data_IF_404751586034
#
_entry.id   IF_404751586034
#
_cell.length_a   1.000
_cell.length_b   1.000
_cell.length_c   1.000
_cell.angle_alpha   90.00
_cell.angle_beta   90.00
_cell.angle_gamma   90.00
#
_symmetry.space_group_name_H-M   'P 1'
#
loop_
_entity.id
_entity.type
_entity.pdbx_description
1 polymer ?
#
# COMPACT_ATOMS: atom_id res chain seq x y z
N UNK A 1 58.75 20.92 60.98
CA UNK A 1 57.03 20.58 61.98
C UNK A 1 56.71 21.81 62.09
N UNK A 2 55.49 21.66 62.10
CA UNK A 2 54.40 22.62 62.16
C UNK A 2 53.31 22.90 60.88
N UNK A 3 52.51 22.13 61.19
CA UNK A 3 50.90 22.35 60.26
C UNK A 3 50.23 23.53 60.61
N UNK A 4 49.53 23.89 59.14
CA UNK A 4 48.21 24.30 59.18
C UNK A 4 47.52 24.96 58.12
N UNK A 5 46.08 25.15 58.10
CA UNK A 5 45.86 23.94 57.01
C UNK A 5 44.50 24.90 55.76
N UNK A 6 44.27 23.75 54.75
CA UNK A 6 43.63 24.28 53.90
C UNK A 6 41.98 24.50 54.19
N UNK A 7 41.79 25.78 53.34
CA UNK A 7 40.16 26.61 53.32
C UNK A 7 39.78 26.12 51.97
N UNK A 8 38.77 25.62 51.72
CA UNK A 8 38.16 25.08 50.82
C UNK A 8 37.17 26.55 50.51
N UNK A 9 37.40 27.10 49.16
CA UNK A 9 36.22 27.70 48.85
C UNK A 9 35.29 27.19 47.40
N UNK A 10 34.17 26.82 47.58
CA UNK A 10 33.20 26.07 46.89
C UNK A 10 32.61 27.59 45.86
N UNK A 11 32.78 27.70 44.45
CA UNK A 11 32.90 28.26 43.39
C UNK A 11 31.56 27.87 42.80
N UNK A 12 30.28 27.92 43.10
CA UNK A 12 29.20 27.74 42.25
C UNK A 12 29.41 28.45 40.96
N UNK A 13 29.06 27.56 39.58
CA UNK A 13 29.05 27.92 38.85
C UNK A 13 27.47 28.06 38.60
N UNK A 14 27.09 29.13 38.48
CA UNK A 14 25.72 29.25 37.92
C UNK A 14 25.49 29.02 36.01
N UNK A 15 24.96 27.67 35.72
CA UNK A 15 24.71 27.61 34.22
C UNK A 15 23.40 28.00 34.38
N UNK A 16 23.19 29.19 33.61
CA UNK A 16 22.07 29.88 33.24
C UNK A 16 22.14 29.20 31.73
N UNK A 17 20.88 28.42 31.72
CA UNK A 17 19.55 27.64 31.26
C UNK A 17 19.35 28.56 30.62
N UNK A 18 19.43 28.95 29.17
CA UNK A 18 19.25 29.52 28.38
C UNK A 18 17.85 28.80 27.91
N UNK A 19 16.55 29.03 28.50
CA UNK A 19 15.27 28.70 28.23
C UNK A 19 14.68 29.04 26.50
N UNK A 20 15.14 28.06 25.54
CA UNK A 20 14.32 28.34 24.06
C UNK A 20 13.18 28.41 24.48
N UNK A 21 12.50 29.83 23.79
CA UNK A 21 11.13 29.87 23.88
C UNK A 21 10.17 29.11 22.89
N UNK A 22 9.84 27.79 23.36
CA UNK A 22 8.88 27.14 22.35
C UNK A 22 7.92 28.36 22.25
N UNK A 23 8.17 28.35 20.65
CA UNK A 23 7.28 29.15 20.03
C UNK A 23 5.94 28.97 20.13
N UNK A 24 4.89 29.78 20.31
CA UNK A 24 3.80 29.80 20.88
C UNK A 24 3.00 29.09 19.29
N UNK A 25 1.84 28.16 19.72
CA UNK A 25 1.61 27.25 18.64
C UNK A 25 1.15 28.15 17.54
N UNK A 26 1.23 27.85 16.30
CA UNK A 26 0.95 28.01 15.40
C UNK A 26 -0.37 27.85 14.99
N UNK A 27 -1.34 28.82 14.76
CA UNK A 27 -2.70 28.69 14.42
C UNK A 27 -2.85 27.90 13.68
N UNK A 28 -4.22 26.84 13.48
CA UNK A 28 -4.76 26.34 12.51
C UNK A 28 -4.56 26.46 11.50
N UNK A 29 -4.15 25.63 10.60
CA UNK A 29 -3.72 25.77 8.55
C UNK A 29 -4.96 25.40 8.04
N UNK A 30 -5.60 26.52 6.99
CA UNK A 30 -5.88 26.24 5.99
C UNK A 30 -5.25 25.91 4.75
N UNK A 31 -3.97 25.77 4.98
CA UNK A 31 -2.89 25.52 3.46
C UNK A 31 -2.98 23.86 4.05
N UNK A 32 -2.92 23.38 2.39
CA UNK A 32 -3.35 21.79 2.32
C UNK A 32 -1.76 20.87 2.43
N UNK A 33 -2.35 19.82 3.03
CA UNK A 33 -0.64 19.04 3.22
C UNK A 33 -1.22 17.22 3.07
N UNK A 34 -0.32 16.68 2.92
CA UNK A 34 -0.64 15.01 3.09
C UNK A 34 -1.34 14.75 1.71
N UNK A 35 -1.04 16.01 0.52
CA UNK A 35 -1.83 15.62 -0.68
C UNK A 35 -1.37 14.08 -1.43
N UNK A 36 -2.52 13.33 -1.76
CA UNK A 36 -2.83 11.92 -2.68
C UNK A 36 -3.70 12.02 -3.30
N UNK A 37 -3.65 10.30 -4.39
CA UNK A 37 -4.03 10.41 -5.39
C UNK A 37 -4.37 8.58 -5.04
N UNK A 38 -5.65 8.76 -5.53
CA UNK A 38 -6.17 7.23 -5.79
C UNK A 38 -7.06 7.33 -7.23
N UNK A 39 -7.55 5.99 -7.55
CA UNK A 39 -7.86 5.84 -8.59
C UNK A 39 -8.95 5.12 -8.55
N UNK A 40 -10.13 6.01 -8.96
CA UNK A 40 -11.55 5.89 -8.24
C UNK A 40 -12.64 4.18 -8.73
N UNK A 41 -12.08 3.71 -9.75
CA UNK A 41 -12.56 2.68 -10.61
C UNK A 41 -13.25 3.00 -11.59
N UNK A 42 -13.21 4.34 -12.12
CA UNK A 42 -14.06 4.96 -13.61
C UNK A 42 -12.93 5.54 -14.34
N UNK A 43 -13.34 5.05 -15.27
CA UNK A 43 -12.18 5.45 -16.42
C UNK A 43 -12.01 6.80 -16.68
N UNK A 44 -10.63 7.35 -16.94
CA UNK A 44 -11.20 9.00 -16.93
C UNK A 44 -11.17 9.84 -15.48
N UNK A 45 -10.79 9.07 -14.37
CA UNK A 45 -11.28 9.47 -13.37
C UNK A 45 -10.02 9.78 -12.25
N UNK A 46 -9.48 10.40 -11.31
CA UNK A 46 -8.70 10.50 -10.26
C UNK A 46 -9.87 11.40 -8.91
N UNK A 47 -9.48 10.33 -7.85
CA UNK A 47 -9.68 11.41 -6.67
C UNK A 47 -8.55 12.12 -5.80
N UNK A 48 -8.48 13.30 -5.66
CA UNK A 48 -6.86 14.09 -5.29
C UNK A 48 -7.98 13.94 -3.48
N UNK A 49 -6.93 13.92 -2.71
CA UNK A 49 -7.40 13.73 -1.05
C UNK A 49 -6.45 14.57 -0.69
N UNK A 50 -6.84 15.10 0.65
CA UNK A 50 -5.68 16.20 1.35
C UNK A 50 -6.54 16.48 2.69
N UNK A 51 -5.39 17.12 3.57
CA UNK A 51 -5.43 17.39 4.99
C UNK A 51 -5.63 18.88 5.37
N UNK A 52 -6.52 18.97 6.17
CA UNK A 52 -6.55 20.56 6.49
C UNK A 52 -6.40 20.65 7.94
N UNK A 53 -6.57 21.45 8.75
CA UNK A 53 -6.93 21.57 10.15
C UNK A 53 -7.68 22.42 10.32
N UNK A 54 -8.81 22.92 9.80
CA UNK A 54 -9.95 24.29 9.38
C UNK A 54 -10.70 23.74 8.47
N UNK A 55 -12.14 23.32 8.61
CA UNK A 55 -13.31 23.61 7.78
C UNK A 55 -13.13 24.42 6.75
N UNK A 56 -12.40 24.77 5.29
CA UNK A 56 -12.54 24.92 4.18
C UNK A 56 -13.19 24.77 2.79
N UNK A 57 -13.59 24.75 1.99
CA UNK A 57 -14.29 24.23 0.56
C UNK A 57 -13.08 23.40 0.06
N UNK A 58 -13.92 22.26 -0.81
CA UNK A 58 -12.61 21.50 -1.04
C UNK A 58 -12.53 21.80 -2.62
N UNK A 59 -11.89 22.12 -3.04
CA UNK A 59 -11.61 22.63 -4.79
C UNK A 59 -10.25 22.32 -5.27
N UNK A 60 -10.22 21.91 -6.34
CA UNK A 60 -8.85 21.39 -7.15
C UNK A 60 -8.69 22.25 -8.53
N UNK A 61 -7.95 22.93 -8.79
CA UNK A 61 -7.58 23.52 -10.31
C UNK A 61 -6.66 22.40 -11.02
N UNK A 62 -6.84 22.31 -12.12
CA UNK A 62 -5.94 21.39 -13.33
C UNK A 62 -5.74 21.68 -14.37
N UNK A 63 -4.61 21.37 -15.28
CA UNK A 63 -4.88 21.79 -16.57
C UNK A 63 -3.98 21.15 -17.17
N UNK A 64 -3.53 21.02 -18.59
CA UNK A 64 -2.53 20.66 -19.12
C UNK A 64 -1.07 21.43 -19.10
N UNK A 65 -1.39 22.52 -19.38
CA UNK A 65 -0.46 23.64 -19.33
C UNK A 65 0.31 24.00 -17.80
N UNK A 66 1.55 24.18 -17.82
CA UNK A 66 2.24 24.53 -16.19
C UNK A 66 1.74 26.25 -16.11
N UNK A 67 1.44 27.29 -16.81
CA UNK A 67 1.48 28.55 -16.81
C UNK A 67 -0.09 29.16 -16.10
N UNK A 68 -0.25 29.57 -15.47
CA UNK A 68 -1.62 30.11 -14.83
C UNK A 68 -2.40 30.76 -16.18
N UNK A 69 -3.52 30.72 -16.15
CA UNK A 69 -4.56 30.04 -15.21
C UNK A 69 -4.52 28.80 -15.25
N UNK A 70 -4.74 27.45 -14.15
CA UNK A 70 -5.08 26.57 -14.80
C UNK A 70 -6.69 26.23 -15.12
N UNK A 71 -7.14 26.17 -16.16
CA UNK A 71 -9.04 26.29 -16.61
C UNK A 71 -9.75 25.43 -16.18
N UNK A 72 -9.62 24.36 -15.86
CA UNK A 72 -10.41 23.41 -15.28
C UNK A 72 -10.63 23.25 -13.61
N UNK A 73 -11.87 23.12 -13.00
CA UNK A 73 -11.85 23.24 -11.67
C UNK A 73 -13.00 22.18 -11.33
N UNK A 74 -12.37 21.81 -9.94
CA UNK A 74 -13.68 20.45 -9.50
C UNK A 74 -13.35 20.85 -8.09
N UNK A 75 -14.69 20.57 -7.51
CA UNK A 75 -15.41 20.80 -5.94
C UNK A 75 -15.89 19.34 -5.65
N UNK A 76 -15.63 18.88 -4.54
CA UNK A 76 -15.79 18.13 -3.72
C UNK A 76 -16.18 18.42 -2.12
N UNK A 77 -15.93 17.18 -1.25
CA UNK A 77 -16.35 17.44 -0.14
C UNK A 77 -15.47 17.20 0.90
N UNK A 78 -15.07 18.16 2.07
CA UNK A 78 -14.36 17.40 3.50
C UNK A 78 -15.31 16.65 4.56
N UNK A 79 -14.53 15.92 4.97
CA UNK A 79 -15.30 15.38 6.15
C UNK A 79 -14.58 15.79 7.82
N UNK A 80 -15.17 16.00 8.73
CA UNK A 80 -14.33 16.27 10.10
C UNK A 80 -13.60 14.47 10.42
N UNK A 81 -12.57 14.28 10.77
CA UNK A 81 -11.98 13.60 11.21
C UNK A 81 -10.95 13.65 12.54
N UNK A 82 -11.75 12.98 13.38
CA UNK A 82 -11.10 12.83 14.79
C UNK A 82 -10.78 12.00 15.46
N UNK A 83 -9.26 11.56 15.28
CA UNK A 83 -8.10 10.61 16.41
C UNK A 83 -9.13 9.95 17.69
N UNK A 84 -8.72 8.76 18.19
CA UNK A 84 -8.99 7.91 18.91
C UNK A 84 -8.18 8.21 20.68
N UNK A 85 -7.50 9.06 20.09
CA UNK A 85 -6.11 9.51 21.54
C UNK A 85 -7.18 10.83 22.21
N UNK A 86 -5.85 10.66 23.21
CA UNK A 86 -6.16 11.41 24.39
C UNK A 86 -6.48 13.32 24.36
N UNK A 87 -5.72 13.33 23.15
CA UNK A 87 -5.76 15.21 22.98
C UNK A 87 -7.15 15.02 21.89
N UNK A 88 -7.52 14.12 21.52
CA UNK A 88 -8.87 13.60 20.27
C UNK A 88 -8.77 15.26 18.90
N UNK A 89 -7.48 14.76 18.42
CA UNK A 89 -6.70 15.94 17.48
C UNK A 89 -7.99 15.80 16.12
N UNK A 90 -8.35 17.12 15.39
CA UNK A 90 -9.47 17.11 14.68
C UNK A 90 -8.90 17.28 13.26
N UNK A 91 -9.05 16.64 12.50
CA UNK A 91 -8.43 17.28 11.19
C UNK A 91 -9.71 17.49 10.10
N UNK A 92 -9.18 17.88 9.03
CA UNK A 92 -10.29 17.80 7.82
C UNK A 92 -9.77 17.25 6.66
N UNK A 93 -11.00 15.86 6.30
CA UNK A 93 -9.82 15.13 4.91
C UNK A 93 -10.92 15.81 3.51
N UNK A 94 -10.07 16.25 2.92
CA UNK A 94 -10.94 16.74 1.75
C UNK A 94 -11.04 15.36 0.36
N UNK A 95 -12.04 15.30 -0.08
CA UNK A 95 -12.24 14.61 -1.47
C UNK A 95 -12.29 14.47 -2.73
N UNK A 96 -11.51 14.91 -3.25
CA UNK A 96 -12.37 16.07 -5.14
C UNK A 96 -12.12 14.45 -6.09
N UNK A 97 -13.40 14.24 -6.68
CA UNK A 97 -12.89 13.46 -8.19
C UNK A 97 -13.04 14.38 -9.26
N UNK A 98 -11.72 14.27 -9.73
CA UNK A 98 -11.63 14.53 -11.42
C UNK A 98 -12.42 13.98 -11.92
N UNK A 99 -13.14 13.95 -13.08
CA UNK A 99 -13.39 13.62 -14.17
C UNK A 99 -13.28 14.06 -15.72
N UNK A 100 -13.81 13.32 -16.65
CA UNK A 100 -13.36 13.22 -18.07
C UNK A 100 -12.18 13.69 -18.15
N UNK A 101 -10.93 13.11 -17.87
CA UNK A 101 -9.35 13.47 -17.59
C UNK A 101 -9.27 12.60 -19.35
N UNK A 102 -8.67 13.17 -19.79
CA UNK A 102 -8.05 12.27 -21.18
C UNK A 102 -6.94 11.39 -21.24
N UNK A 103 -6.94 10.37 -21.68
CA UNK A 103 -6.47 8.82 -20.81
C UNK A 103 -4.78 9.46 -21.36
N UNK A 104 -4.06 8.86 -20.36
CA UNK A 104 -2.35 8.81 -20.94
C UNK A 104 -1.95 10.23 -20.40
N UNK A 105 -2.90 11.40 -20.32
CA UNK A 105 -2.63 12.81 -20.45
C UNK A 105 -1.95 13.22 -18.94
N UNK A 106 -0.98 13.89 -19.09
CA UNK A 106 -0.30 14.86 -17.98
C UNK A 106 -0.90 15.86 -17.69
N UNK A 107 -1.74 16.46 -16.62
CA UNK A 107 -1.97 16.96 -15.96
C UNK A 107 -1.47 17.66 -14.60
N UNK A 108 -0.92 19.03 -14.27
CA UNK A 108 -1.11 19.84 -13.49
C UNK A 108 -2.07 20.22 -12.56
N UNK A 109 -2.21 20.04 -11.26
CA UNK A 109 -2.86 20.44 -10.56
C UNK A 109 -2.50 21.28 -9.30
N UNK A 110 -3.12 21.54 -8.48
CA UNK A 110 -3.03 22.26 -7.31
C UNK A 110 -4.48 21.92 -6.34
N UNK A 111 -4.79 21.97 -4.97
CA UNK A 111 -5.66 21.39 -4.26
C UNK A 111 -6.14 22.79 -3.13
N UNK A 112 -7.32 23.00 -2.55
CA UNK A 112 -7.44 23.82 -1.56
C UNK A 112 -8.82 24.48 -1.75
N UNK A 113 -8.53 26.04 -1.26
CA UNK A 113 -9.57 26.73 -1.48
C UNK A 113 -9.29 28.17 -1.32
N UNK A 114 -9.69 29.01 -1.53
CA UNK A 114 -9.20 30.59 -1.34
C UNK A 114 -8.47 30.93 -0.17
N UNK A 115 -8.58 30.17 1.10
CA UNK A 115 -7.83 30.28 2.27
C UNK A 115 -6.62 30.21 2.21
N UNK A 116 -5.80 29.16 1.12
CA UNK A 116 -4.93 28.26 1.42
C UNK A 116 -5.20 27.37 -0.06
N UNK A 117 -4.26 27.37 -0.84
CA UNK A 117 -4.23 26.31 -1.85
C UNK A 117 -2.36 25.64 -1.37
N UNK A 118 -2.30 24.30 -2.24
CA UNK A 118 -1.03 23.70 -1.69
C UNK A 118 -0.09 24.06 -2.98
N UNK A 119 1.50 23.53 -2.77
CA UNK A 119 1.72 23.74 -3.88
C UNK A 119 1.83 23.28 -5.55
N UNK A 120 1.69 22.93 -6.84
CA UNK A 120 1.26 22.26 -7.74
C UNK A 120 2.19 20.82 -7.62
N UNK A 121 1.33 20.16 -8.02
CA UNK A 121 1.68 19.12 -8.51
C UNK A 121 1.03 18.65 -9.85
N UNK A 122 1.53 17.48 -10.53
CA UNK A 122 1.76 16.71 -11.77
C UNK A 122 1.80 15.14 -11.68
N UNK A 123 0.16 14.77 -12.52
CA UNK A 123 -0.18 13.10 -12.70
C UNK A 123 -0.41 13.39 -13.86
N UNK A 124 -0.11 11.52 -14.36
CA UNK A 124 -0.55 10.70 -15.67
C UNK A 124 -1.78 10.67 -15.53
N UNK A 125 -3.08 10.91 -15.86
CA UNK A 125 -4.44 10.25 -16.01
C UNK A 125 -4.40 8.62 -16.80
N UNK A 126 -4.39 7.84 -15.99
CA UNK A 126 -4.55 6.18 -16.45
C UNK A 126 -5.45 5.71 -18.15
N UNK A 127 -4.66 4.93 -18.83
CA UNK A 127 -5.00 4.88 -19.82
C UNK A 127 -6.00 3.97 -19.70
N UNK A 128 -6.99 4.15 -21.11
CA UNK A 128 -8.19 3.33 -20.55
C UNK A 128 -8.21 2.00 -21.80
N UNK A 129 -9.29 0.91 -21.10
CA UNK A 129 -9.22 -0.01 -21.68
C UNK A 129 -7.99 -1.50 -21.62
N UNK A 130 -7.94 -2.49 -22.24
CA UNK A 130 -7.26 -3.51 -21.72
C UNK A 130 -5.62 -3.70 -22.68
N UNK A 131 -5.77 -2.44 -23.44
CA UNK A 131 -4.84 -2.75 -24.79
C UNK A 131 -3.61 -1.85 -24.51
N UNK A 132 -3.19 -2.27 -23.05
CA UNK A 132 -2.02 -1.12 -23.01
C UNK A 132 -1.28 -2.12 -21.47
N UNK A 133 0.36 -1.35 -21.23
CA UNK A 133 1.38 -2.29 -20.87
C UNK A 133 1.76 -1.14 -19.19
N UNK A 134 0.33 -1.40 -17.98
CA UNK A 134 0.76 -1.02 -17.06
C UNK A 134 1.96 -1.25 -16.09
N UNK A 135 2.60 -0.36 -15.63
CA UNK A 135 4.04 -0.52 -14.83
C UNK A 135 3.61 0.01 -13.28
N UNK A 136 3.90 -0.87 -12.57
CA UNK A 136 3.55 -0.66 -10.65
C UNK A 136 4.82 -1.29 -9.81
N UNK A 137 5.06 -0.08 -8.86
CA UNK A 137 5.37 -0.28 -7.65
C UNK A 137 4.83 -0.95 -6.91
N UNK A 138 5.10 -2.13 -5.86
CA UNK A 138 4.56 -3.01 -5.43
C UNK A 138 5.41 -3.17 -3.85
N UNK A 139 4.59 -3.03 -2.68
CA UNK A 139 5.60 -2.84 -1.45
C UNK A 139 4.73 -2.51 -0.14
N UNK A 140 4.85 -3.47 0.89
CA UNK A 140 3.84 -3.02 2.28
C UNK A 140 5.19 -2.94 3.40
N UNK A 141 5.20 -2.53 4.14
CA UNK A 141 5.98 -2.24 5.47
C UNK A 141 6.77 -1.30 5.55
N UNK A 142 6.34 0.01 4.63
CA UNK A 142 7.13 1.20 5.01
C UNK A 142 7.80 1.60 6.24
N UNK A 143 7.04 1.99 7.07
CA UNK A 143 7.30 2.65 8.28
C UNK A 143 7.14 4.02 7.89
N UNK A 144 7.11 4.72 9.36
CA UNK A 144 7.65 6.46 9.37
C UNK A 144 8.93 6.87 9.53
N UNK A 145 9.70 6.12 10.60
CA UNK A 145 11.11 6.17 10.83
C UNK A 145 12.21 5.46 10.12
N UNK A 146 11.49 4.57 9.59
CA UNK A 146 12.85 3.49 8.59
C UNK A 146 11.94 3.27 7.25
N UNK A 147 12.13 4.37 6.47
CA UNK A 147 11.49 3.92 4.91
C UNK A 147 12.78 3.63 4.02
N UNK A 148 13.19 2.67 4.13
CA UNK A 148 14.31 2.47 2.95
C UNK A 148 14.18 2.40 2.07
N UNK A 149 12.83 2.45 1.71
CA UNK A 149 12.75 1.69 -0.17
C UNK A 149 12.37 3.17 -0.98
N UNK A 150 11.87 4.19 0.17
CA UNK A 150 11.02 5.72 -0.31
C UNK A 150 12.81 6.47 -1.44
N UNK A 151 13.65 6.91 -0.82
CA UNK A 151 14.39 7.47 -1.79
C UNK A 151 14.21 6.86 -2.98
N UNK A 152 14.45 6.14 -3.43
CA UNK A 152 14.39 4.93 -4.79
C UNK A 152 13.01 5.07 -5.75
N UNK A 153 12.01 4.95 -4.86
CA UNK A 153 10.63 5.01 -5.16
C UNK A 153 10.35 6.45 -5.58
N UNK A 154 10.69 7.64 -4.95
CA UNK A 154 10.49 9.19 -5.12
C UNK A 154 11.25 9.20 -6.55
N UNK A 155 12.86 8.60 -6.47
CA UNK A 155 13.64 8.94 -7.92
C UNK A 155 12.65 8.47 -9.32
N UNK A 156 12.36 7.53 -9.07
CA UNK A 156 11.85 6.16 -10.05
C UNK A 156 10.31 6.20 -10.65
N UNK A 157 9.58 7.05 -9.56
CA UNK A 157 8.22 7.82 -9.93
C UNK A 157 8.55 9.09 -10.64
N UNK A 158 9.39 10.50 -10.42
CA UNK A 158 9.54 11.52 -11.05
C UNK A 158 10.10 11.33 -12.36
N UNK A 159 11.08 9.75 -12.69
CA UNK A 159 10.89 9.88 -14.05
C UNK A 159 10.09 9.12 -14.69
N UNK A 160 9.50 8.90 -14.37
CA UNK A 160 7.91 8.30 -14.94
C UNK A 160 7.88 6.46 -15.02
N UNK A 161 8.32 6.04 -14.48
CA UNK A 161 8.57 4.50 -14.38
C UNK A 161 7.38 3.89 -13.69
N UNK A 162 6.61 4.52 -13.60
CA UNK A 162 5.38 3.70 -12.70
C UNK A 162 4.04 4.55 -13.41
N UNK A 163 2.64 3.22 -13.11
CA UNK A 163 1.78 3.84 -13.69
C UNK A 163 0.67 4.43 -12.48
N UNK A 164 1.02 3.58 -11.14
CA UNK A 164 0.56 3.71 -9.97
C UNK A 164 1.43 2.99 -8.99
N UNK A 165 0.54 2.78 -7.70
CA UNK A 165 1.64 2.43 -6.39
C UNK A 165 0.27 1.06 -5.90
N UNK A 166 1.16 0.59 -5.48
CA UNK A 166 0.39 -0.83 -4.65
C UNK A 166 0.95 -0.80 -3.34
N UNK A 167 0.14 -0.23 -2.39
CA UNK A 167 0.80 -0.45 -0.97
C UNK A 167 -0.15 -1.39 0.38
N UNK A 168 0.60 -2.34 0.20
CA UNK A 168 0.19 -3.60 0.88
C UNK A 168 0.47 -3.24 2.64
N UNK A 169 -0.56 -2.69 2.97
CA UNK A 169 -0.33 -2.71 4.45
C UNK A 169 0.76 -2.12 5.19
N UNK A 170 0.36 -1.61 6.61
CA UNK A 170 1.43 -1.64 7.42
C UNK A 170 2.52 -0.05 7.35
N UNK A 171 1.21 0.86 7.04
CA UNK A 171 1.73 1.92 6.29
C UNK A 171 2.95 2.69 7.20
N UNK A 172 2.22 3.57 8.58
CA UNK A 172 3.40 4.36 9.24
C UNK A 172 3.94 3.62 10.40
N UNK A 173 3.73 2.41 10.96
CA UNK A 173 3.51 1.59 12.06
C UNK A 173 3.08 2.28 13.25
N UNK A 174 1.48 2.29 13.20
CA UNK A 174 0.93 2.67 14.12
C UNK A 174 0.41 4.03 13.64
N UNK A 175 -0.73 4.40 12.76
CA UNK A 175 -0.95 5.66 12.57
C UNK A 175 -1.66 6.70 13.85
N UNK A 176 -2.12 6.32 14.16
CA UNK A 176 -3.10 6.57 15.83
C UNK A 176 -1.86 6.93 16.86
N UNK A 177 -0.42 6.45 16.91
CA UNK A 177 0.42 6.89 17.76
C UNK A 177 0.84 8.42 17.62
N UNK A 178 1.36 9.10 19.14
CA UNK A 178 1.24 10.37 19.22
C UNK A 178 -0.18 11.34 18.93
N UNK A 179 -1.55 11.06 18.77
CA UNK A 179 -2.66 11.35 19.04
C UNK A 179 -2.76 11.44 17.39
N UNK A 180 -2.44 10.61 16.24
CA UNK A 180 -2.04 10.62 15.38
C UNK A 180 -0.54 11.40 14.66
N UNK A 181 0.01 11.58 15.07
CA UNK A 181 1.18 12.65 14.81
C UNK A 181 2.45 11.45 13.53
N UNK A 182 2.26 10.27 14.21
CA UNK A 182 3.36 9.23 13.12
C UNK A 182 2.14 9.31 11.82
N UNK A 183 0.84 9.12 12.09
CA UNK A 183 0.36 8.97 10.46
C UNK A 183 0.33 10.11 10.00
N UNK A 184 0.32 11.31 10.58
CA UNK A 184 0.53 12.92 9.65
C UNK A 184 2.17 13.31 9.62
N UNK A 185 2.88 12.59 10.20
CA UNK A 185 4.37 12.68 9.49
C UNK A 185 4.53 11.79 8.61
N UNK A 186 4.00 10.28 8.32
CA UNK A 186 3.64 9.16 7.33
C UNK A 186 3.46 9.90 5.58
N UNK A 187 2.25 10.66 6.03
CA UNK A 187 1.50 11.14 5.09
C UNK A 187 2.05 12.05 4.35
N UNK A 188 2.97 12.59 5.41
CA UNK A 188 3.69 14.20 4.45
C UNK A 188 5.50 13.68 4.35
N UNK A 189 5.46 12.69 4.71
CA UNK A 189 6.52 11.68 4.20
C UNK A 189 6.36 10.88 2.54
N UNK A 190 5.40 10.39 2.38
CA UNK A 190 4.84 9.40 1.54
C UNK A 190 4.71 10.65 0.20
N UNK A 191 3.84 12.01 0.48
CA UNK A 191 3.09 12.61 -0.12
C UNK A 191 4.01 13.12 -1.81
N UNK A 192 5.69 13.29 -1.98
CA UNK A 192 6.60 13.01 -2.76
C UNK A 192 6.03 12.06 -4.00
N UNK A 193 5.37 11.03 -3.47
CA UNK A 193 4.90 10.05 -5.06
C UNK A 193 3.70 9.84 -5.26
N UNK A 194 2.75 9.66 -3.50
CA UNK A 194 1.39 9.99 -3.56
C UNK A 194 0.60 10.69 -3.87
N UNK A 195 1.23 11.98 -4.40
CA UNK A 195 0.35 13.28 -4.94
C UNK A 195 0.96 13.02 -6.67
N UNK A 196 1.22 11.80 -7.30
CA UNK A 196 1.74 11.95 -8.75
C UNK A 196 1.54 10.97 -9.34
N UNK A 197 1.18 9.69 -8.31
CA UNK A 197 0.81 8.44 -8.71
C UNK A 197 -0.52 8.39 -7.99
N UNK A 198 -1.70 7.44 -8.13
CA UNK A 198 -2.76 6.53 -7.86
C UNK A 198 -2.56 5.77 -6.96
N UNK A 199 -2.21 6.10 -5.78
CA UNK A 199 -1.65 5.00 -4.41
C UNK A 199 -2.82 4.22 -3.98
N UNK A 200 -2.75 2.79 -4.26
CA UNK A 200 -3.68 2.26 -4.24
C UNK A 200 -3.21 1.38 -2.85
N UNK A 201 -4.08 0.86 -2.01
CA UNK A 201 -3.64 0.15 -0.37
C UNK A 201 -4.60 -0.77 -0.26
N UNK A 202 -4.15 -1.67 0.91
CA UNK A 202 -4.95 -2.63 1.94
C UNK A 202 -4.45 -2.02 2.88
N UNK A 203 -5.52 -2.46 4.11
CA UNK A 203 -4.92 -2.48 5.30
C UNK A 203 -4.33 -3.71 6.16
N UNK A 204 -3.44 -3.49 6.77
CA UNK A 204 -2.35 -4.28 7.06
C UNK A 204 -2.54 -4.35 8.83
N UNK A 205 -1.80 -4.73 9.90
CA UNK A 205 -2.11 -4.91 11.13
C UNK A 205 -1.60 -3.72 12.13
N UNK A 206 -1.08 -2.80 12.01
CA UNK A 206 -0.58 -1.74 12.21
C UNK A 206 -1.37 -0.59 12.02
N UNK A 207 -2.66 -0.73 11.28
CA UNK A 207 -3.53 -0.22 10.58
C UNK A 207 -4.97 0.03 12.12
N UNK A 208 -4.99 -1.33 12.35
CA UNK A 208 -6.30 -1.77 13.62
C UNK A 208 -6.66 -0.58 14.52
N UNK A 209 -5.92 -0.23 15.40
CA UNK A 209 -6.78 1.31 16.20
C UNK A 209 -7.73 1.67 15.81
N UNK A 210 -8.62 1.47 16.88
CA UNK A 210 -9.86 2.19 16.66
C UNK A 210 -10.52 2.03 15.70
N UNK A 211 -10.84 0.95 15.48
CA UNK A 211 -11.85 0.26 13.83
C UNK A 211 -11.26 0.49 12.94
N UNK A 212 -9.74 0.37 12.43
CA UNK A 212 -9.13 1.01 11.55
C UNK A 212 -9.47 2.60 11.34
N UNK A 213 -9.67 3.23 11.92
CA UNK A 213 -10.39 4.88 12.00
C UNK A 213 -9.72 5.93 10.87
N UNK A 214 -7.87 5.58 11.75
CA UNK A 214 -7.01 6.60 10.39
C UNK A 214 -6.72 6.12 9.24
N UNK A 215 -6.66 4.42 8.75
CA UNK A 215 -6.69 4.21 7.33
C UNK A 215 -7.84 4.23 6.73
N UNK A 216 -9.42 4.54 6.99
CA UNK A 216 -10.71 4.61 6.61
C UNK A 216 -10.80 6.03 6.24
N UNK A 217 -10.26 6.86 7.13
CA UNK A 217 -10.38 8.40 6.83
C UNK A 217 -9.23 9.11 6.49
N UNK A 218 -7.70 8.47 6.16
CA UNK A 218 -6.70 9.18 5.56
C UNK A 218 -7.01 8.51 3.66
N UNK A 219 -7.43 6.92 3.15
CA UNK A 219 -7.32 6.57 2.44
C UNK A 219 -8.75 7.22 1.71
N UNK A 220 -8.55 6.94 0.39
CA UNK A 220 -9.99 6.48 -0.83
C UNK A 220 -9.83 5.77 -1.78
N UNK A 221 -10.78 4.44 -1.49
CA UNK A 221 -10.33 3.62 -2.78
C UNK A 221 -11.75 3.22 -3.14
N UNK A 222 -11.69 2.72 -4.23
CA UNK A 222 -12.81 2.56 -5.06
C UNK A 222 -14.31 1.66 -3.83
N UNK A 223 -15.32 1.80 -4.48
CA UNK A 223 -16.19 1.25 -3.89
C UNK A 223 -16.84 1.53 -2.64
N UNK A 224 -18.02 0.82 -1.60
CA UNK A 224 -18.27 1.49 -0.42
C UNK A 224 -17.96 0.63 0.29
N UNK A 225 -17.00 0.02 1.49
CA UNK A 225 -16.34 -0.83 1.99
C UNK A 225 -15.16 0.13 2.91
N UNK A 226 -15.78 1.54 2.82
CA UNK A 226 -14.22 2.10 3.71
C UNK A 226 -12.80 1.71 3.41
N UNK A 227 -12.36 1.34 2.19
CA UNK A 227 -11.19 1.02 1.60
C UNK A 227 -10.69 -0.66 2.26
N UNK A 228 -11.76 -0.87 2.73
CA UNK A 228 -11.17 -2.61 3.65
C UNK A 228 -10.80 -3.49 2.37
N UNK A 229 -11.75 -3.65 1.30
CA UNK A 229 -11.80 -4.78 0.24
C UNK A 229 -12.42 -3.77 -1.02
N UNK A 230 -11.98 -3.68 -2.22
CA UNK A 230 -12.60 -3.37 -3.18
C UNK A 230 -11.73 -4.04 -4.79
N UNK A 231 -12.03 -3.76 -5.62
CA UNK A 231 -11.51 -4.08 -6.76
C UNK A 231 -11.35 -2.81 -7.65
N UNK A 232 -10.59 -3.20 -9.19
CA UNK A 232 -10.10 -2.50 -9.86
C UNK A 232 -9.60 -2.79 -11.02
N UNK A 233 -9.74 -2.13 -12.64
CA UNK A 233 -9.72 -2.78 -13.57
C UNK A 233 -8.42 -1.58 -13.98
N UNK A 234 -6.96 -2.40 -14.18
CA UNK A 234 -5.59 -1.53 -15.06
C UNK A 234 -5.20 -2.34 -15.87
N UNK A 235 -5.36 -1.88 -17.30
CA UNK A 235 -4.55 -2.51 -18.30
C UNK A 235 -5.18 -4.01 -18.79
N UNK A 236 -4.81 -5.20 -18.82
CA UNK A 236 -5.35 -6.15 -19.06
C UNK A 236 -5.38 -6.86 -17.72
N UNK A 237 -5.52 -6.31 -16.71
CA UNK A 237 -5.70 -7.00 -15.11
C UNK A 237 -7.02 -6.37 -14.61
N UNK A 238 -7.51 -7.32 -13.99
CA UNK A 238 -8.55 -7.17 -12.53
C UNK A 238 -7.73 -7.08 -10.78
N UNK A 239 -7.34 -6.40 -10.38
CA UNK A 239 -6.61 -6.16 -9.42
C UNK A 239 -7.72 -5.74 -8.41
N UNK A 240 -7.47 -6.55 -6.74
CA UNK A 240 -8.54 -7.07 -6.03
C UNK A 240 -7.56 -7.46 -4.64
N UNK A 241 -7.30 -5.99 -3.95
CA UNK A 241 -7.82 -5.46 -2.27
C UNK A 241 -8.50 -6.28 -1.67
N UNK A 242 -8.06 -6.86 -0.43
CA UNK A 242 -9.06 -7.26 0.82
C UNK A 242 -8.31 -7.35 2.15
N UNK A 243 -9.00 -7.38 3.09
CA UNK A 243 -8.22 -7.03 4.45
C UNK A 243 -8.25 -8.61 4.77
N UNK A 244 -6.79 -8.40 5.01
CA UNK A 244 -6.41 -9.78 5.83
C UNK A 244 -6.68 -9.96 7.53
N UNK A 245 -7.00 -8.55 7.70
CA UNK A 245 -7.28 -8.28 9.73
C UNK A 245 -8.21 -8.50 9.99
N UNK A 246 -9.53 -8.64 8.60
CA UNK A 246 -10.77 -9.14 9.34
C UNK A 246 -10.67 -10.52 9.72
N UNK A 247 -9.73 -11.41 9.77
CA UNK A 247 -9.61 -12.73 10.30
C UNK A 247 -8.72 -12.52 12.04
N UNK A 248 -7.91 -11.78 12.60
CA UNK A 248 -7.69 -11.27 13.22
C UNK A 248 -8.32 -10.42 14.26
N UNK A 249 -8.54 -9.28 13.87
CA UNK A 249 -9.43 -8.20 14.53
C UNK A 249 -11.39 -8.44 14.93
N UNK A 250 -11.14 -9.85 15.47
CA UNK A 250 -12.58 -10.48 15.17
C UNK A 250 -13.75 -9.32 15.75
N UNK A 251 -13.39 -8.42 17.12
CA UNK A 251 -13.90 -7.95 17.65
C UNK A 251 -14.33 -6.97 17.03
N UNK A 252 -13.77 -6.35 16.03
CA UNK A 252 -14.70 -4.94 15.70
C UNK A 252 -15.97 -5.70 14.68
N UNK A 253 -15.92 -6.92 14.60
CA UNK A 253 -17.15 -7.97 13.74
C UNK A 253 -16.99 -8.85 13.54
N UNK A 254 -17.22 -10.04 13.68
CA UNK A 254 -17.11 -11.22 12.96
C UNK A 254 -18.10 -11.27 11.49
N UNK A 255 -19.06 -10.48 11.72
CA UNK A 255 -19.71 -10.48 10.11
C UNK A 255 -19.01 -9.35 9.37
N UNK A 256 -17.94 -8.78 9.38
CA UNK A 256 -16.98 -8.45 8.23
C UNK A 256 -15.90 -10.00 7.39
N UNK A 257 -16.17 -10.72 8.22
CA UNK A 257 -15.14 -11.93 7.06
C UNK A 257 -16.24 -12.67 6.40
N UNK A 258 -17.19 -12.90 7.00
CA UNK A 258 -18.78 -13.43 6.17
C UNK A 258 -18.56 -12.21 4.62
N UNK A 259 -19.00 -11.22 5.02
CA UNK A 259 -19.24 -9.55 4.63
C UNK A 259 -18.52 -9.58 2.68
N UNK A 260 -16.88 -9.65 3.66
CA UNK A 260 -15.59 -10.23 2.82
C UNK A 260 -15.90 -10.85 1.33
N UNK A 261 -15.94 -12.59 2.22
CA UNK A 261 -15.84 -13.49 1.76
C UNK A 261 -16.89 -13.60 0.42
N UNK A 262 -17.88 -13.44 0.91
CA UNK A 262 -19.00 -13.18 0.15
C UNK A 262 -18.97 -12.11 -1.36
N UNK A 263 -18.28 -11.09 -0.94
CA UNK A 263 -17.72 -10.08 -1.83
C UNK A 263 -17.20 -10.21 -2.72
N UNK A 264 -15.61 -10.85 -2.11
CA UNK A 264 -14.33 -11.43 -2.99
C UNK A 264 -15.42 -12.73 -3.69
N UNK A 265 -15.82 -13.54 -3.50
CA UNK A 265 -16.51 -14.66 -4.35
C UNK A 265 -17.19 -13.96 -5.93
N UNK A 266 -17.86 -13.17 -5.35
CA UNK A 266 -18.79 -12.52 -6.19
C UNK A 266 -18.02 -11.54 -7.54
N UNK A 267 -16.99 -11.17 -6.39
CA UNK A 267 -15.63 -10.12 -7.98
C UNK A 267 -14.98 -11.30 -8.32
N UNK A 268 -14.44 -12.29 -7.80
CA UNK A 268 -13.65 -13.12 -8.67
C UNK A 268 -14.44 -13.84 -9.53
N UNK A 269 -16.34 -14.53 -9.73
CA UNK A 269 -16.71 -14.86 -10.50
C UNK A 269 -17.18 -13.57 -11.60
N UNK A 270 -16.81 -12.64 -11.24
CA UNK A 270 -16.69 -11.19 -12.72
C UNK A 270 -16.06 -11.30 -13.32
N UNK A 271 -14.84 -11.48 -12.44
CA UNK A 271 -13.62 -10.89 -13.59
C UNK A 271 -13.17 -12.79 -13.88
N UNK A 272 -13.68 -13.45 -13.42
CA UNK A 272 -13.20 -14.66 -14.14
C UNK A 272 -14.30 -14.76 -15.63
N UNK A 273 -15.77 -14.32 -15.56
CA UNK A 273 -16.26 -14.13 -16.54
C UNK A 273 -15.58 -12.87 -18.01
N UNK A 274 -14.91 -11.93 -17.01
CA UNK A 274 -14.76 -11.08 -17.84
C UNK A 274 -12.89 -11.34 -18.48
N UNK A 275 -12.62 -12.74 -18.46
CA UNK A 275 -11.16 -13.19 -18.46
C UNK A 275 -10.62 -12.67 -20.13
N UNK A 276 -11.55 -12.74 -21.01
CA UNK A 276 -11.56 -13.20 -22.55
C UNK A 276 -10.74 -11.22 -22.75
N UNK A 277 -11.44 -10.41 -22.05
CA UNK A 277 -11.00 -8.26 -21.84
C UNK A 277 -9.87 -8.25 -21.26
N UNK A 278 -9.70 -9.24 -20.17
CA UNK A 278 -8.62 -9.01 -18.60
C UNK A 278 -8.43 -10.30 -18.06
N UNK A 279 -7.33 -11.00 -18.95
CA UNK A 279 -6.98 -12.15 -18.71
C UNK A 279 -6.19 -12.28 -17.05
N UNK A 280 -5.88 -11.38 -17.09
CA UNK A 280 -4.91 -11.45 -15.57
C UNK A 280 -6.29 -10.95 -14.28
N UNK A 281 -6.01 -11.67 -12.79
CA UNK A 281 -6.77 -11.69 -11.85
C UNK A 281 -5.65 -11.89 -10.50
N UNK A 282 -5.17 -10.84 -10.28
CA UNK A 282 -4.32 -10.34 -9.11
C UNK A 282 -5.07 -9.95 -7.98
N UNK A 283 -4.72 -10.54 -6.71
CA UNK A 283 -5.04 -10.02 -5.20
C UNK A 283 -3.75 -9.61 -4.45
N UNK A 284 -3.97 -8.69 -3.81
CA UNK A 284 -3.41 -8.13 -2.79
C UNK A 284 -3.87 -8.28 -1.29
N UNK A 285 -3.33 -8.32 -0.42
CA UNK A 285 -3.69 -8.69 1.05
C UNK A 285 -2.79 -8.48 1.87
N UNK A 286 -2.43 -8.06 3.17
CA UNK A 286 -1.05 -7.63 4.21
C UNK A 286 -0.49 -9.07 4.60
N UNK A 287 -1.40 -9.73 5.16
CA UNK A 287 -0.91 -11.23 5.46
C UNK A 287 -0.50 -12.12 5.07
N UNK A 288 -0.02 -12.81 4.44
CA UNK A 288 0.45 -13.93 3.57
C UNK A 288 -0.12 -15.49 4.34
N UNK A 289 -0.53 -16.15 2.96
CA UNK A 289 -0.93 -17.66 3.39
C UNK A 289 0.15 -18.41 4.09
N UNK A 290 1.29 -18.17 2.67
CA UNK A 290 2.85 -19.01 3.61
C UNK A 290 4.08 -18.25 3.45
N UNK A 291 4.74 -18.28 4.23
CA UNK A 291 6.35 -18.19 4.33
C UNK A 291 7.01 -18.89 5.07
N UNK A 292 8.35 -18.30 5.12
CA UNK A 292 9.24 -19.24 5.60
C UNK A 292 10.48 -18.75 6.07
N UNK A 293 10.14 -17.67 6.76
CA UNK A 293 10.40 -16.61 7.67
C UNK A 293 10.41 -16.94 9.25
N UNK A 294 11.21 -16.80 9.83
CA UNK A 294 11.84 -17.64 11.48
C UNK A 294 11.11 -16.91 12.58
N UNK A 295 10.05 -16.29 12.35
CA UNK A 295 8.53 -16.10 13.25
C UNK A 295 8.25 -17.36 13.32
N UNK A 296 7.71 -17.23 14.63
CA UNK A 296 6.55 -18.28 14.91
C UNK A 296 4.91 -17.38 14.73
N UNK A 297 4.65 -16.96 13.89
CA UNK A 297 3.63 -15.83 13.50
C UNK A 297 2.55 -16.83 12.69
N UNK A 298 1.71 -16.19 11.87
CA UNK A 298 0.36 -16.19 11.19
C UNK A 298 0.88 -17.39 10.05
N UNK A 299 1.48 -16.89 9.35
CA UNK A 299 2.05 -17.96 7.69
C UNK A 299 2.59 -18.79 7.91
N UNK A 300 3.46 -19.16 9.17
CA UNK A 300 4.45 -19.86 9.81
C UNK A 300 3.88 -21.29 10.06
N UNK A 301 2.48 -21.05 10.34
CA UNK A 301 1.51 -22.16 11.05
C UNK A 301 1.03 -22.94 9.74
N UNK A 302 0.80 -24.38 10.02
CA UNK A 302 0.38 -24.83 8.54
C UNK A 302 -1.47 -24.80 8.47
N UNK A 303 -1.68 -24.11 9.36
CA UNK A 303 -3.71 -23.92 9.29
C UNK A 303 -3.59 -22.25 9.62
N UNK A 304 -2.94 -21.48 8.71
CA UNK A 304 -3.27 -20.39 8.80
C UNK A 304 -4.45 -19.56 8.99
N UNK A 305 -5.01 -19.00 9.14
CA UNK A 305 -6.39 -18.34 9.00
C UNK A 305 -7.04 -17.60 7.90
N UNK A 306 -5.72 -16.85 7.18
CA UNK A 306 -6.22 -16.35 5.68
C UNK A 306 -6.16 -17.46 4.90
N UNK A 307 -5.32 -18.79 5.30
CA UNK A 307 -5.61 -19.74 3.87
C UNK A 307 -6.51 -20.78 4.34
N UNK A 308 -7.36 -21.07 5.80
CA UNK A 308 -7.67 -22.18 6.18
C UNK A 308 -9.23 -21.32 6.48
N UNK A 309 -9.28 -20.57 7.03
CA UNK A 309 -10.28 -19.51 7.39
C UNK A 309 -10.44 -19.55 8.94
N UNK A 310 -11.69 -19.40 9.96
CA UNK A 310 -12.19 -19.27 11.36
C UNK A 310 -12.44 -21.14 11.81
N UNK A 311 -11.50 -21.20 12.34
CA UNK A 311 -11.52 -22.90 12.53
C UNK A 311 -10.94 -23.58 12.10
N UNK A 312 -10.26 -23.53 10.69
CA UNK A 312 -9.62 -24.47 9.72
C UNK A 312 -10.61 -24.88 8.72
N UNK A 313 -12.00 -23.96 8.73
CA UNK A 313 -12.73 -24.61 7.86
C UNK A 313 -13.91 -23.56 7.21
N UNK A 314 -13.95 -22.33 7.95
CA UNK A 314 -14.93 -21.33 7.49
C UNK A 314 -14.09 -20.17 7.16
N UNK A 315 -15.09 -19.81 5.15
CA UNK A 315 -14.56 -18.75 4.99
C UNK A 315 -12.84 -18.71 4.37
N UNK A 316 -12.37 -19.72 3.95
CA UNK A 316 -10.84 -19.73 3.70
C UNK A 316 -10.46 -19.58 2.63
N UNK A 317 -9.35 -18.51 2.56
CA UNK A 317 -9.31 -17.79 0.99
C UNK A 317 -8.44 -18.87 0.04
N UNK A 318 -7.32 -19.62 0.41
CA UNK A 318 -7.34 -20.31 -0.59
C UNK A 318 -8.04 -21.20 -1.42
N UNK A 319 -8.97 -22.08 -0.98
CA UNK A 319 -9.86 -22.42 -1.86
C UNK A 319 -10.51 -21.81 -2.85
N UNK A 320 -10.78 -20.82 -2.29
CA UNK A 320 -11.74 -19.14 -3.72
C UNK A 320 -10.45 -19.07 -4.24
N UNK A 321 -9.47 -18.91 -4.49
CA UNK A 321 -8.18 -17.88 -4.99
C UNK A 321 -8.36 -19.23 -6.22
N UNK A 322 -7.58 -20.43 -5.67
CA UNK A 322 -7.55 -21.76 -6.68
C UNK A 322 -9.14 -21.72 -7.64
N UNK A 323 -10.14 -22.28 -6.70
CA UNK A 323 -11.17 -22.20 -7.31
C UNK A 323 -11.39 -21.08 -8.62
N UNK A 324 -11.23 -19.68 -8.42
CA UNK A 324 -11.65 -19.10 -9.46
C UNK A 324 -10.31 -18.73 -10.45
N UNK A 325 -8.97 -19.21 -10.18
CA UNK A 325 -8.23 -19.25 -10.91
C UNK A 325 -7.03 -17.89 -10.36
N UNK A 326 -7.05 -17.41 -9.34
CA UNK A 326 -6.01 -16.29 -9.54
C UNK A 326 -4.65 -16.18 -9.71
N UNK A 327 -4.18 -15.70 -10.53
CA UNK A 327 -2.84 -16.11 -11.49
C UNK A 327 -1.65 -15.48 -10.15
N UNK A 328 -1.69 -14.29 -9.85
CA UNK A 328 -0.55 -13.60 -9.05
C UNK A 328 -1.09 -13.44 -7.43
N UNK A 329 -0.63 -13.32 -6.40
CA UNK A 329 -1.13 -13.46 -5.03
C UNK A 329 -0.08 -12.25 -4.09
N UNK A 330 -0.03 -10.97 -4.62
CA UNK A 330 0.92 -10.12 -3.38
C UNK A 330 0.96 -9.83 -2.07
N UNK A 331 1.92 -9.83 -1.22
CA UNK A 331 1.43 -10.05 -0.13
C UNK A 331 3.03 -9.08 1.03
N UNK A 332 2.33 -8.75 1.88
CA UNK A 332 3.91 -8.35 2.47
C UNK A 332 3.77 -8.96 4.13
N UNK A 333 3.78 -7.89 5.26
CA UNK A 333 3.83 -8.54 6.95
C UNK A 333 5.04 -8.65 6.76
N UNK A 334 5.51 -10.32 6.69
CA UNK A 334 6.92 -10.72 6.51
C UNK A 334 8.21 -9.62 5.99
N UNK A 335 8.80 -9.17 6.50
CA UNK A 335 9.90 -7.95 6.61
C UNK A 335 10.80 -8.97 5.85
N UNK A 336 10.50 -9.11 4.31
CA UNK A 336 11.37 -9.70 3.84
C UNK A 336 11.32 -9.88 1.89
N UNK A 337 11.44 -10.67 1.50
CA UNK A 337 11.27 -10.36 -0.12
C UNK A 337 11.33 -12.31 -0.42
N UNK A 338 10.01 -12.54 -0.74
CA UNK A 338 10.10 -14.10 -0.70
C UNK A 338 9.31 -14.35 -2.16
N UNK A 339 9.56 -14.89 -3.11
CA UNK A 339 8.85 -15.54 -4.01
C UNK A 339 8.80 -17.20 -3.98
N UNK A 340 7.84 -17.24 -4.19
CA UNK A 340 7.07 -19.29 -3.73
C UNK A 340 7.30 -19.38 -5.93
N UNK A 341 7.58 -21.19 -5.46
CA UNK A 341 6.18 -21.22 -6.66
C UNK A 341 5.12 -21.64 -6.51
N UNK A 342 4.39 -21.18 -8.05
CA UNK A 342 3.01 -21.63 -7.38
C UNK A 342 2.69 -22.93 -7.07
N UNK A 343 1.91 -22.69 -6.24
CA UNK A 343 1.35 -23.42 -4.93
C UNK A 343 -0.42 -23.65 -4.91
N UNK A 344 -0.86 -24.78 -4.38
CA UNK A 344 -1.80 -25.16 -3.33
C UNK A 344 -1.81 -25.94 -2.75
N UNK A 345 -2.30 -25.49 -1.67
CA UNK A 345 -2.38 -27.19 -0.42
C UNK A 345 -1.42 -27.46 -0.04
N UNK A 346 -0.36 -26.56 0.00
CA UNK A 346 0.80 -27.16 0.18
C UNK A 346 1.84 -27.62 -1.16
N UNK A 347 1.50 -28.12 -2.12
CA UNK A 347 1.46 -28.92 -3.01
C UNK A 347 2.19 -27.89 -4.06
N UNK A 348 3.54 -28.03 -4.51
CA UNK A 348 4.21 -27.05 -5.51
C UNK A 348 3.54 -27.18 -7.37
N UNK A 349 3.12 -26.55 -7.82
CA UNK A 349 2.06 -26.24 -8.80
C UNK A 349 2.57 -25.79 -10.04
N UNK A 350 4.01 -26.24 -10.38
CA UNK A 350 4.46 -25.93 -11.92
C UNK A 350 4.06 -26.37 -12.75
N UNK A 351 4.16 -24.89 -13.79
CA UNK A 351 3.94 -25.46 -14.84
C UNK A 351 4.85 -26.46 -15.66
N UNK A 352 6.27 -26.61 -15.67
CA UNK A 352 7.17 -27.38 -15.79
C UNK A 352 8.41 -27.42 -14.93
N UNK A 353 9.49 -29.04 -15.13
CA UNK A 353 10.58 -28.15 -13.78
C UNK A 353 11.53 -27.05 -14.86
N UNK A 354 11.06 -27.08 -16.01
CA UNK A 354 12.44 -26.29 -16.51
C UNK A 354 11.66 -24.24 -16.92
N UNK A 355 10.54 -24.34 -16.63
CA UNK A 355 9.25 -23.39 -16.87
C UNK A 355 8.71 -23.69 -16.07
N UNK A 356 8.81 -22.99 -14.47
CA UNK A 356 7.68 -23.37 -13.37
C UNK A 356 6.62 -22.16 -13.57
N UNK A 357 6.97 -21.26 -14.48
CA UNK A 357 5.94 -20.12 -14.11
C UNK A 357 5.68 -19.94 -15.48
N UNK A 358 5.44 -20.99 -16.89
CA UNK A 358 4.84 -20.72 -17.69
C UNK A 358 3.53 -21.78 -17.63
N UNK A 359 2.51 -21.41 -17.66
CA UNK A 359 1.50 -22.19 -17.47
C UNK A 359 1.52 -22.95 -16.08
N UNK A 360 1.46 -21.96 -15.21
CA UNK A 360 1.38 -22.62 -13.53
C UNK A 360 -0.04 -23.28 -13.48
N UNK A 361 -0.05 -24.17 -12.64
CA UNK A 361 -1.30 -24.76 -12.21
C UNK A 361 -2.17 -24.23 -11.07
N UNK A 362 -1.18 -23.54 -10.62
CA UNK A 362 -1.75 -22.92 -9.12
C UNK A 362 -1.20 -21.53 -9.11
N UNK A 363 -1.87 -20.51 -8.00
CA UNK A 363 -1.15 -19.15 -7.73
C UNK A 363 0.08 -19.00 -7.70
N UNK A 364 0.79 -18.25 -8.29
CA UNK A 364 1.74 -17.41 -8.12
C UNK A 364 1.88 -16.22 -6.80
N UNK A 365 2.83 -17.02 -5.46
CA UNK A 365 2.65 -15.68 -4.30
C UNK A 365 4.39 -15.34 -4.64
N UNK A 366 3.79 -13.56 -4.39
CA UNK A 366 4.76 -12.82 -4.04
C UNK A 366 4.75 -12.11 -2.29
N UNK A 367 5.84 -11.85 -1.48
CA UNK A 367 5.74 -11.69 -0.39
C UNK A 367 6.85 -10.11 -0.68
N UNK A 368 6.48 -9.27 -0.91
CA UNK A 368 7.13 -7.77 -0.96
C UNK A 368 7.27 -6.83 0.48
N UNK A 369 7.62 -7.36 1.70
CA UNK A 369 6.91 -6.83 2.98
C UNK A 369 8.51 -5.55 3.47
N UNK A 370 9.67 -5.63 2.39
CA UNK A 370 10.92 -5.21 3.14
C UNK A 370 10.76 -3.83 2.22
N UNK A 371 9.97 -3.10 2.36
CA UNK A 371 9.82 -1.80 1.92
C UNK A 371 10.93 -0.95 3.48
N UNK A 372 10.89 -1.28 4.42
CA UNK A 372 11.38 0.10 5.80
C UNK A 372 10.84 -0.93 7.33
N UNK A 373 10.60 0.05 7.56
CA UNK A 373 10.04 -0.18 9.25
C UNK A 373 11.27 -0.45 10.33
N UNK A 374 10.49 0.70 11.37
CA UNK A 374 11.21 -0.10 12.96
C UNK A 374 11.66 -0.79 13.29
N UNK A 375 10.87 -2.00 12.60
CA UNK A 375 10.80 -3.59 13.35
C UNK A 375 12.11 -4.38 12.37
N UNK A 376 12.66 -3.35 11.37
CA UNK A 376 13.46 -4.48 10.66
C UNK A 376 12.97 -5.19 10.03
N UNK A 377 13.99 -6.13 8.91
CA UNK A 377 14.01 -7.56 8.06
C UNK A 377 14.23 -8.44 9.43
N UNK A 378 12.72 -9.30 8.63
CA UNK A 378 12.95 -10.68 9.40
C UNK A 378 13.75 -11.39 8.69
N UNK A 379 14.39 -12.97 9.68
CA UNK A 379 15.21 -13.36 9.29
C UNK A 379 14.39 -15.14 8.97
N UNK A 380 15.26 -15.51 7.43
CA UNK A 380 14.60 -16.83 7.14
C UNK A 380 14.55 -18.25 8.25
N UNK A 381 14.16 -19.43 8.03
CA UNK A 381 14.29 -20.49 8.73
C UNK A 381 15.80 -20.60 7.80
N UNK A 382 16.34 -21.33 8.82
CA UNK A 382 17.53 -22.42 7.87
C UNK A 382 17.71 -23.03 6.49
N UNK A 383 16.70 -23.49 6.60
CA UNK A 383 16.53 -24.82 5.43
C UNK A 383 15.25 -24.38 4.34
N UNK A 384 15.30 -23.94 3.27
CA UNK A 384 14.27 -24.03 2.47
C UNK A 384 13.06 -24.68 2.78
N UNK A 385 11.62 -24.30 2.79
CA UNK A 385 10.88 -24.46 2.58
C UNK A 385 10.26 -25.42 0.91
N UNK A 386 9.90 -26.70 0.70
CA UNK A 386 10.04 -27.16 -0.74
C UNK A 386 9.32 -26.08 -2.06
N UNK A 387 8.36 -25.37 -1.33
CA UNK A 387 7.71 -24.29 -2.08
C UNK A 387 7.83 -23.27 -2.58
N UNK A 388 9.12 -22.02 -1.61
CA UNK A 388 10.39 -20.85 -1.26
C UNK A 388 11.29 -21.27 -2.20
N UNK A 389 10.86 -20.71 -3.67
CA UNK A 389 11.53 -20.67 -4.74
C UNK A 389 12.52 -19.71 -4.85
N UNK A 390 12.58 -18.26 -4.32
CA UNK A 390 13.67 -17.32 -4.24
C UNK A 390 13.34 -16.74 -2.50
N UNK A 391 14.50 -16.45 -1.46
CA UNK A 391 14.60 -15.44 -0.27
C UNK A 391 15.20 -14.51 -0.52
N UNK A 392 14.91 -12.97 -0.10
CA UNK A 392 15.87 -12.20 -0.07
C UNK A 392 15.13 -11.35 0.85
N UNK A 393 16.58 -11.16 1.88
CA UNK A 393 16.83 -10.40 3.38
C UNK A 393 17.55 -8.77 3.41
N UNK A 394 16.84 -8.51 2.54
CA UNK A 394 17.11 -7.04 2.15
C UNK A 394 16.55 -5.98 1.75
N UNK A 395 16.28 -4.97 2.20
CA UNK A 395 15.33 -3.45 1.51
C UNK A 395 14.78 -3.23 0.85
N UNK A 396 13.91 -3.32 0.59
CA UNK A 396 13.76 -3.16 -1.14
C UNK A 396 11.93 -2.96 -1.72
N UNK A 397 11.45 -3.31 -3.14
CA UNK A 397 10.33 -3.01 -3.71
C UNK A 397 10.24 -4.02 -4.46
N UNK A 398 9.02 -4.92 -5.09
CA UNK A 398 8.80 -5.18 -6.58
C UNK A 398 8.51 -4.28 -6.95
N UNK A 399 9.08 -4.42 -8.54
CA UNK A 399 8.28 -4.00 -10.36
C UNK A 399 7.71 -4.68 -10.62
N UNK A 400 6.69 -4.35 -11.04
CA UNK A 400 5.57 -5.43 -11.82
C UNK A 400 5.00 -4.70 -12.69
N UNK A 401 5.64 -5.34 -13.76
CA UNK A 401 4.81 -5.01 -15.23
C UNK A 401 4.12 -6.02 -16.42
N UNK A 402 2.96 -5.42 -16.03
CA UNK A 402 1.70 -6.19 -16.89
C UNK A 402 1.89 -6.16 -18.67
N UNK A 403 3.25 -6.52 -19.08
CA UNK A 403 3.30 -6.25 -20.57
C UNK A 403 1.85 -6.58 -21.22
N UNK A 404 1.66 -7.64 -21.07
CA UNK A 404 0.23 -7.86 -22.31
C UNK A 404 -0.79 -9.33 -21.64
N UNK A 405 -1.72 -9.38 -22.14
CA UNK A 405 -2.71 -10.25 -21.38
C UNK A 405 -2.32 -11.90 -21.11
N UNK A 406 -1.03 -12.08 -21.90
CA UNK A 406 -0.15 -13.34 -21.45
C UNK A 406 1.12 -13.23 -20.72
N UNK A 407 1.79 -12.33 -20.46
CA UNK A 407 3.15 -11.80 -19.64
C UNK A 407 3.05 -10.64 -18.79
N UNK A 408 3.20 -11.40 -17.32
CA UNK A 408 3.73 -10.35 -16.79
C UNK A 408 5.24 -10.34 -16.11
N UNK A 409 5.93 -9.34 -15.98
CA UNK A 409 6.95 -9.58 -15.90
C UNK A 409 7.47 -8.87 -14.10
N UNK A 410 8.25 -9.51 -13.27
CA UNK A 410 8.54 -9.15 -11.70
C UNK A 410 9.80 -8.95 -11.41
N UNK A 411 10.08 -8.14 -11.31
CA UNK A 411 11.37 -7.96 -10.42
C UNK A 411 11.51 -7.38 -9.01
N UNK A 412 12.33 -7.85 -8.07
CA UNK A 412 12.26 -7.11 -6.75
C UNK A 412 14.13 -6.14 -7.20
N UNK A 413 13.50 -5.19 -6.64
CA UNK A 413 14.85 -4.15 -6.60
C UNK A 413 15.67 -4.10 -5.34
N UNK A 414 16.91 -4.27 -4.65
CA UNK A 414 17.42 -3.98 -3.94
C UNK A 414 17.81 -2.70 -3.57
N UNK A 415 17.49 -1.61 -2.13
CA UNK A 415 17.81 -0.41 -1.71
C UNK A 415 19.18 -0.76 -0.93
N UNK A 416 19.29 -1.94 -0.71
CA UNK A 416 20.85 -1.98 -0.24
C UNK A 416 22.08 -2.12 -0.94
N UNK A 417 21.34 -2.79 -2.00
CA UNK A 417 22.34 -2.91 -3.48
C UNK A 417 22.65 -1.67 -4.44
N UNK A 418 21.77 -0.72 -3.97
CA UNK A 418 21.93 0.80 -4.51
C UNK A 418 21.10 0.28 -6.04
N UNK A 419 19.58 -0.36 -5.97
CA UNK A 419 19.01 -0.45 -6.28
C UNK A 419 18.82 -1.99 -8.18
N UNK A 420 20.09 -2.53 -7.87
CA UNK A 420 20.26 -4.06 -8.03
C UNK A 420 19.02 -4.40 -8.11
N UNK A 421 18.62 -5.17 -9.48
CA UNK A 421 17.64 -6.78 -9.59
C UNK A 421 18.41 -7.75 -9.18
N UNK A 422 17.37 -8.42 -8.10
CA UNK A 422 17.86 -9.10 -7.07
C UNK A 422 16.79 -10.52 -7.01
N UNK A 423 16.25 -10.54 -8.06
CA UNK A 423 15.04 -11.51 -8.22
C UNK A 423 14.20 -10.60 -10.13
N UNK A 424 14.59 -11.28 -10.76
CA UNK A 424 13.75 -11.32 -12.03
C UNK A 424 13.22 -12.74 -12.84
N UNK A 425 11.49 -12.35 -12.38
CA UNK A 425 11.28 -13.42 -13.54
C UNK A 425 9.50 -13.17 -13.80
N UNK A 426 9.56 -14.03 -15.21
CA UNK A 426 8.15 -13.79 -16.31
C UNK A 426 7.20 -14.76 -15.64
N UNK A 427 6.17 -14.17 -15.41
CA UNK A 427 4.53 -15.07 -15.15
C UNK A 427 4.09 -15.32 -16.47
N UNK A 428 3.96 -16.47 -17.21
CA UNK A 428 3.74 -16.94 -18.30
C UNK A 428 1.95 -17.56 -18.54
N UNK A 429 1.26 -16.86 -19.00
CA UNK A 429 0.06 -17.65 -18.81
C UNK A 429 -0.64 -17.51 -20.55
N UNK A 430 -0.93 -18.39 -21.23
CA UNK A 430 -1.47 -18.79 -22.74
C UNK A 430 -3.05 -18.44 -22.04
N UNK A 431 -4.04 -17.63 -23.04
CA UNK A 431 -5.44 -17.38 -23.18
C UNK A 431 -6.19 -18.36 -23.35
N UNK A 432 -5.77 -19.51 -23.96
CA UNK A 432 -6.62 -20.85 -23.78
C UNK A 432 -6.77 -21.39 -23.14
N UNK A 433 -7.55 -21.88 -22.11
CA UNK A 433 -7.42 -22.89 -21.23
C UNK A 433 -7.23 -21.99 -19.69
N UNK A 434 -7.74 -20.76 -19.79
CA UNK A 434 -8.39 -19.76 -18.57
C UNK A 434 -8.77 -20.32 -18.06
N UNK A 435 -9.07 -20.97 -17.04
CA UNK A 435 -10.61 -20.97 -16.92
C UNK A 435 -10.62 -21.49 -15.40
N UNK A 436 -11.38 -21.94 -14.36
CA UNK A 436 -11.50 -22.43 -12.87
C UNK A 436 -10.57 -23.30 -12.87
N UNK A 437 -9.41 -23.48 -11.46
CA UNK A 437 -8.80 -24.95 -11.52
C UNK A 437 -9.29 -25.85 -11.19
N UNK A 438 -10.53 -25.63 -10.56
CA UNK A 438 -11.89 -26.42 -10.09
C UNK A 438 -13.01 -26.96 -10.59
#
# INVERSE_FOLDING_TARGET
MCSFPRCWACCCLLLLFSLEVQGSPKPPSAAPEQVHLSYSGEPGSMTVTWTTWVPVPSEVQYGLQPSEPLPFQARGTFSPFVDGGILRRKLYIHRVSLQGLLPGVQYVYRCGSAQGWSRRFRFRALKNGPHWSPRLAVFGDLGADNPRALPRLRRDTQQGMYDAVLHVGDFAYNMDQDNARVGDRFMKLIEPVAASLPYMTCPGNHEERYNFSNYKARFSMPGNTEGLWYSWDLGPAHIISFSTEVYFFLHYGRHLVERQFHWLESDLQKANKNRAVRPWIITMGHRPMYCSNADLDDCTWHESKVRKGLRGKFYGLEDLFYKYGVDLELWAHEHSYERLWPIYNYQVLNGSQEMPYTHPRGPVHIITGSAGCEELLTPFTLFPRPWSALRVKEYGYTRLHILNGTHVHIQQVSDDQDGKIVDDVWVVRPLLGRTMYL
#
